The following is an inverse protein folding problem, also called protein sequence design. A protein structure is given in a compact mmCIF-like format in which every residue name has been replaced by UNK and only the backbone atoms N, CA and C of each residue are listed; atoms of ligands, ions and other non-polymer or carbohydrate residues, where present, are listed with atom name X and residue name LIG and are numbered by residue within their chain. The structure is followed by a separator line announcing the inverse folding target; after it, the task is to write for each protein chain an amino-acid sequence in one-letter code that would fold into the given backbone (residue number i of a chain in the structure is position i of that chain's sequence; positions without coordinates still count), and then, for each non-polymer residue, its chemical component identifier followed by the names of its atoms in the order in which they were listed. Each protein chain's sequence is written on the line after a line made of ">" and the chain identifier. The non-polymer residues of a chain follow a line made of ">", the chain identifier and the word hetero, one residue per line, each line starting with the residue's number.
data_IF_525645832852
#
_entry.id   IF_525645832852
#
_cell.length_a   1.000
_cell.length_b   1.000
_cell.length_c   1.000
_cell.angle_alpha   90.00
_cell.angle_beta   90.00
_cell.angle_gamma   90.00
#
_symmetry.space_group_name_H-M   'P 1'
#
loop_
_entity.id
_entity.type
_entity.pdbx_description
1 polymer ?
#
# COMPACT_ATOMS: atom_id res chain seq x y z
N UNK A 1 -6.42 -2.34 7.35
CA UNK A 1 -6.82 -1.91 5.89
C UNK A 1 -6.70 -2.12 4.75
N UNK A 2 -6.95 -2.85 3.62
CA UNK A 2 -6.25 -3.51 2.76
C UNK A 2 -6.43 -2.87 1.28
N UNK A 3 -4.66 -2.15 0.88
CA UNK A 3 -4.67 -1.92 -0.09
C UNK A 3 -4.42 -2.07 -1.81
N UNK A 4 -4.23 -1.69 -2.86
CA UNK A 4 -3.56 -1.49 -3.51
C UNK A 4 -2.84 -0.73 -4.35
N UNK A 5 -1.60 -1.38 -4.69
CA UNK A 5 -1.36 0.10 -5.70
C UNK A 5 -0.94 0.02 -6.70
N UNK A 6 -1.59 0.86 -7.88
CA UNK A 6 -2.34 1.24 -8.57
C UNK A 6 -1.18 1.27 -10.09
N UNK A 7 0.00 1.08 -9.61
CA UNK A 7 1.57 1.04 -10.42
C UNK A 7 1.65 0.08 -10.31
N UNK A 8 1.39 -1.01 -9.70
CA UNK A 8 1.56 -2.25 -8.86
C UNK A 8 1.02 -3.63 -9.26
N UNK A 9 0.54 -3.49 -9.78
CA UNK A 9 -0.96 -4.43 -9.79
C UNK A 9 -0.03 -5.74 -9.38
N UNK A 10 0.77 -6.20 -9.90
CA UNK A 10 1.46 -7.01 -9.55
C UNK A 10 2.00 -7.57 -7.96
N UNK A 11 1.76 -6.74 -7.35
CA UNK A 11 2.22 -6.83 -5.59
C UNK A 11 0.97 -7.05 -4.97
N UNK A 12 -0.44 -7.59 -5.42
CA UNK A 12 -1.35 -8.20 -5.06
C UNK A 12 -1.86 -6.70 -3.86
N UNK A 13 -3.29 -7.81 -2.79
CA UNK A 13 -3.47 -6.88 -2.25
C UNK A 13 -2.11 -6.81 -0.78
N UNK A 14 -2.36 -5.31 -0.57
CA UNK A 14 -1.51 -4.81 0.53
C UNK A 14 -2.16 -4.92 1.93
N UNK A 15 -1.89 -4.89 2.57
CA UNK A 15 -2.29 -4.76 4.59
C UNK A 15 -1.31 -3.45 4.96
N UNK A 16 -2.21 -2.02 5.40
CA UNK A 16 -1.41 -0.96 5.82
C UNK A 16 -0.86 -1.69 7.57
N UNK A 17 0.36 -1.13 7.54
CA UNK A 17 0.91 -1.63 8.93
C UNK A 17 0.86 -0.25 9.44
N UNK A 18 1.46 0.58 9.36
CA UNK A 18 1.69 1.95 9.90
C UNK A 18 1.24 3.37 8.80
N UNK A 19 1.25 4.24 9.77
CA UNK A 19 1.09 5.70 9.17
C UNK A 19 1.32 7.02 9.94
N UNK A 20 2.66 7.49 9.20
CA UNK A 20 3.06 8.13 9.53
C UNK A 20 3.15 9.84 9.12
N UNK A 21 2.34 10.46 9.16
CA UNK A 21 3.09 11.72 8.20
C UNK A 21 1.96 11.22 6.67
N UNK A 22 3.08 11.44 5.94
CA UNK A 22 2.82 10.62 4.12
C UNK A 22 3.41 9.89 4.55
N UNK A 23 3.47 8.79 5.07
CA UNK A 23 4.72 7.68 4.78
C UNK A 23 4.01 6.71 5.45
N UNK A 24 3.55 5.61 4.59
CA UNK A 24 2.48 4.65 4.79
C UNK A 24 3.64 3.07 5.20
N UNK A 25 3.46 2.56 5.67
CA UNK A 25 4.16 0.81 5.36
C UNK A 25 3.21 0.01 5.33
N UNK A 26 3.19 -0.37 3.95
CA UNK A 26 2.36 -1.36 3.73
C UNK A 26 3.02 -3.12 3.55
N UNK A 27 2.08 -4.16 3.89
CA UNK A 27 2.81 -5.60 3.81
C UNK A 27 2.11 -5.64 2.45
N UNK A 28 2.56 -6.00 1.40
CA UNK A 28 1.80 -6.66 0.35
C UNK A 28 2.17 -8.25 0.36
N UNK A 29 0.88 -8.49 -0.53
CA UNK A 29 0.85 -10.15 -0.60
C UNK A 29 2.45 -10.88 -1.44
N UNK A 30 2.58 -10.14 -2.31
CA UNK A 30 3.49 -10.62 -3.57
C UNK A 30 5.03 -9.83 -3.57
N UNK A 31 4.77 -8.16 -2.76
CA UNK A 31 5.92 -7.94 -2.71
C UNK A 31 6.49 -7.68 -1.16
N UNK A 32 6.03 -8.02 -0.02
CA UNK A 32 6.49 -7.58 1.01
C UNK A 32 6.41 -6.33 1.58
N UNK A 33 6.96 -6.01 2.42
CA UNK A 33 6.43 -4.45 3.23
C UNK A 33 7.65 -3.62 2.33
N UNK A 34 6.78 -2.62 1.17
CA UNK A 34 6.86 -1.68 1.08
C UNK A 34 6.74 -0.26 1.98
N UNK A 35 7.62 0.58 1.82
CA UNK A 35 7.58 2.18 2.13
C UNK A 35 6.83 2.71 0.91
N UNK A 36 5.28 3.47 1.44
CA UNK A 36 4.97 4.18 0.09
C UNK A 36 4.87 5.63 0.59
N UNK A 37 4.70 6.82 -0.39
CA UNK A 37 4.85 8.15 0.02
C UNK A 37 3.44 8.56 -0.78
N UNK A 38 2.82 8.69 0.53
CA UNK A 38 1.42 9.11 0.15
C UNK A 38 0.88 10.39 -0.62
N UNK A 39 2.11 11.06 -0.61
CA UNK A 39 2.24 12.67 -1.24
C UNK A 39 2.22 12.21 -2.85
N UNK A 40 3.26 11.31 -3.13
CA UNK A 40 3.67 11.31 -4.32
C UNK A 40 2.42 9.96 -5.15
N UNK A 41 2.11 8.98 -4.30
CA UNK A 41 1.36 8.17 -4.71
C UNK A 41 -0.59 8.07 -4.22
N UNK A 42 -1.52 7.89 -4.86
CA UNK A 42 -2.67 7.57 -4.26
C UNK A 42 -2.81 5.85 -4.10
N UNK A 43 -3.11 5.69 -2.93
CA UNK A 43 -3.53 4.33 -3.24
C UNK A 43 -4.75 3.51 -3.61
N UNK A 44 -4.96 2.98 -4.22
CA UNK A 44 -6.55 2.00 -3.87
C UNK A 44 -7.08 1.45 -2.76
N UNK A 45 -7.96 1.66 -2.20
CA UNK A 45 -8.74 0.31 -1.36
C UNK A 45 -8.96 -0.51 -2.09
N UNK A 46 -9.05 -1.37 -1.51
CA UNK A 46 -9.85 -2.95 -1.80
C UNK A 46 -10.11 -3.64 -0.51
N UNK A 47 -11.17 -2.99 -0.60
CA UNK A 47 -12.04 -3.59 0.77
C UNK A 47 -13.83 -3.57 -0.23
N UNK A 48 -14.19 -4.74 0.31
CA UNK A 48 -15.43 -5.38 -0.63
C UNK A 48 -16.76 -4.13 -0.17
#
# INVERSE_FOLDING_TARGET
>A
MRIRHPGKPEWGVGQVQSVVGDRITVNFEHAGKVLINAAVIALELDEP
#
